data_IF_523606202166
#
_entry.id   IF_523606202166
#
_cell.length_a   1.000
_cell.length_b   1.000
_cell.length_c   1.000
_cell.angle_alpha   90.00
_cell.angle_beta   90.00
_cell.angle_gamma   90.00
#
_symmetry.space_group_name_H-M   'P 1'
#
loop_
_entity.id
_entity.type
_entity.pdbx_description
1 polymer ?
#
# COMPACT_ATOMS: atom_id res chain seq x y z
N UNK A 1 -8.23 24.84 -9.99
CA UNK A 1 -9.04 23.37 -9.31
C UNK A 1 -9.63 23.65 -7.68
N UNK A 2 -10.56 23.36 -7.25
CA UNK A 2 -11.28 23.58 -5.44
C UNK A 2 -10.43 22.83 -4.85
N UNK A 3 -10.16 23.53 -3.95
CA UNK A 3 -8.80 22.70 -2.67
C UNK A 3 -9.62 21.48 -2.73
N UNK A 4 -11.25 21.01 -2.84
CA UNK A 4 -11.62 19.58 -2.21
C UNK A 4 -11.10 18.60 -3.48
N UNK A 5 -11.31 19.25 -4.39
CA UNK A 5 -10.54 18.22 -5.74
C UNK A 5 -9.19 17.45 -5.40
N UNK A 6 -8.63 18.44 -5.20
CA UNK A 6 -7.18 17.97 -4.31
C UNK A 6 -7.19 17.35 -3.47
N UNK A 7 -7.68 17.51 -2.39
CA UNK A 7 -7.59 16.63 -1.31
C UNK A 7 -8.14 15.36 -1.85
N UNK A 8 -9.09 15.04 -2.33
CA UNK A 8 -9.79 13.47 -2.89
C UNK A 8 -8.69 12.97 -3.94
N UNK A 9 -8.05 13.56 -4.85
CA UNK A 9 -6.90 13.31 -5.30
C UNK A 9 -6.08 12.55 -4.53
N UNK A 10 -5.65 13.72 -3.22
CA UNK A 10 -4.44 12.78 -2.65
C UNK A 10 -4.71 11.73 -1.53
N UNK A 11 -6.30 11.58 -1.16
CA UNK A 11 -7.00 10.72 -0.40
C UNK A 11 -6.50 9.45 -1.24
N UNK A 12 -7.01 9.59 -2.91
CA UNK A 12 -6.55 8.01 -3.81
C UNK A 12 -5.81 7.65 -4.19
N UNK A 13 -4.50 8.74 -4.16
CA UNK A 13 -3.14 9.07 -4.61
C UNK A 13 -2.69 7.74 -2.90
N UNK A 14 -2.70 7.98 -1.69
CA UNK A 14 -2.12 7.37 -0.89
C UNK A 14 -3.02 5.99 -0.52
N UNK A 15 -4.33 5.92 -0.80
CA UNK A 15 -4.73 4.30 -1.54
C UNK A 15 -4.10 3.32 -2.37
N UNK A 16 -3.70 4.33 -3.50
CA UNK A 16 -3.07 3.56 -4.61
C UNK A 16 -2.06 3.15 -4.11
N UNK A 17 -0.87 4.30 -3.53
CA UNK A 17 0.57 4.07 -3.19
C UNK A 17 0.42 3.02 -2.04
N UNK A 18 0.10 2.92 -1.15
CA UNK A 18 -0.22 1.85 0.01
C UNK A 18 -0.23 0.58 -0.84
N UNK A 19 -1.35 0.33 -1.65
CA UNK A 19 -1.37 -0.81 -2.53
C UNK A 19 0.03 -1.18 -2.90
N UNK A 20 0.52 -0.42 -4.32
CA UNK A 20 2.18 -0.34 -4.79
C UNK A 20 2.67 -0.70 -4.04
N UNK A 21 2.80 0.16 -3.01
CA UNK A 21 4.23 -0.21 -1.82
C UNK A 21 4.08 -1.59 -1.57
N UNK A 22 2.74 -2.00 -0.74
CA UNK A 22 2.45 -3.21 -0.53
C UNK A 22 3.11 -4.09 -1.66
N UNK A 23 2.22 -4.20 -2.64
CA UNK A 23 3.05 -5.02 -3.93
C UNK A 23 4.60 -5.35 -3.74
N UNK A 24 5.31 -4.47 -4.28
CA UNK A 24 6.45 -3.83 -4.28
C UNK A 24 7.02 -4.81 -3.83
N UNK A 25 6.90 -4.49 -2.02
CA UNK A 25 7.28 -5.53 -0.81
C UNK A 25 7.30 -6.51 -0.65
N UNK A 26 6.13 -7.20 -0.83
CA UNK A 26 5.39 -8.38 -1.26
C UNK A 26 6.34 -9.30 -2.15
N UNK A 27 6.77 -8.66 -3.37
CA UNK A 27 7.39 -9.51 -4.24
C UNK A 27 8.95 -9.21 -4.37
N UNK A 28 9.31 -8.90 -3.35
CA UNK A 28 10.92 -8.51 -3.24
C UNK A 28 11.39 -9.48 -2.31
N UNK A 29 10.27 -9.56 -1.42
CA UNK A 29 10.04 -10.69 -0.37
C UNK A 29 10.23 -12.40 -0.81
N UNK A 30 9.21 -12.37 -1.76
CA UNK A 30 9.04 -13.69 -2.76
C UNK A 30 10.27 -13.52 -3.30
N UNK A 31 10.70 -12.67 -3.90
CA UNK A 31 12.16 -12.89 -4.72
C UNK A 31 13.29 -13.23 -4.14
N UNK A 32 13.57 -12.66 -2.77
CA UNK A 32 14.30 -12.99 -1.38
C UNK A 32 14.42 -14.47 -1.08
N UNK A 33 13.11 -14.69 -0.78
CA UNK A 33 12.66 -16.17 -0.31
C UNK A 33 13.23 -17.44 -1.46
N UNK A 34 12.94 -16.95 -3.03
CA UNK A 34 12.93 -17.99 -3.69
C UNK A 34 14.80 -18.01 -4.13
N UNK A 35 15.36 -16.56 -3.67
CA UNK A 35 16.69 -16.74 -4.21
C UNK A 35 17.24 -17.19 -3.45
N UNK A 36 17.20 -17.08 -1.68
CA UNK A 36 18.23 -17.94 -0.78
C UNK A 36 17.88 -19.27 -0.03
N UNK A 37 16.47 -19.45 0.11
CA UNK A 37 15.85 -20.02 0.53
C UNK A 37 15.45 -21.50 -0.34
N UNK A 38 15.28 -21.61 -1.46
CA UNK A 38 15.09 -22.14 -2.91
C UNK A 38 13.14 -22.71 -2.41
N UNK A 39 13.12 -21.95 -1.73
CA UNK A 39 11.58 -22.72 -1.42
C UNK A 39 10.35 -20.98 -1.93
N UNK A 40 9.48 -21.76 -3.14
CA UNK A 40 8.56 -21.21 -3.71
C UNK A 40 7.47 -20.66 -2.65
N UNK A 41 7.91 -20.17 -2.15
CA UNK A 41 6.66 -19.15 -0.74
C UNK A 41 5.45 -18.05 -2.04
N UNK A 42 5.82 -18.03 -3.61
CA UNK A 42 4.58 -17.00 -4.29
C UNK A 42 3.59 -17.85 -4.27
N UNK A 43 2.46 -17.40 -3.37
CA UNK A 43 2.21 -15.86 -3.48
C UNK A 43 2.00 -15.37 -2.23
N UNK A 44 2.69 -15.86 -0.92
CA UNK A 44 1.91 -15.58 0.28
C UNK A 44 3.09 -14.47 1.12
N UNK A 45 4.15 -14.01 0.25
CA UNK A 45 4.38 -12.99 0.68
C UNK A 45 3.79 -11.57 0.04
N UNK A 46 3.52 -12.27 -0.86
CA UNK A 46 3.08 -10.98 -1.89
C UNK A 46 1.64 -10.70 -1.30
N UNK A 47 0.76 -11.56 -0.80
CA UNK A 47 -0.55 -11.92 -0.40
C UNK A 47 -0.34 -10.84 1.53
N UNK A 48 0.52 -10.91 1.71
CA UNK A 48 0.76 -10.47 3.14
C UNK A 48 0.74 -9.07 3.50
N UNK A 49 1.66 -8.88 2.33
CA UNK A 49 1.83 -7.42 2.25
C UNK A 49 0.97 -6.96 1.37
N UNK A 50 0.42 -7.44 0.52
CA UNK A 50 -0.98 -6.20 0.05
C UNK A 50 -1.75 -6.00 0.72
N UNK A 51 -2.26 -7.08 1.63
CA UNK A 51 -2.72 -6.72 2.75
C UNK A 51 -2.57 -5.34 3.93
N UNK A 52 -1.34 -5.67 4.24
CA UNK A 52 -0.42 -4.54 4.61
C UNK A 52 -0.78 -3.09 3.80
N UNK A 53 -0.41 -2.97 2.62
CA UNK A 53 -0.50 -2.11 1.35
C UNK A 53 -1.69 -1.19 1.70
N UNK A 54 -2.52 -2.38 1.64
CA UNK A 54 -4.16 -1.34 1.82
C UNK A 54 -4.65 -0.54 3.02
N UNK A 55 -4.12 -1.87 4.14
CA UNK A 55 -4.47 -1.00 5.66
C UNK A 55 -3.90 0.23 5.64
N UNK A 56 -2.01 0.37 5.34
CA UNK A 56 -1.58 1.56 5.11
C UNK A 56 -1.80 2.37 4.15
N UNK A 57 -2.72 2.30 3.41
CA UNK A 57 -3.53 2.89 2.09
C UNK A 57 -4.44 3.98 2.46
N UNK A 58 -5.25 3.01 3.12
CA UNK A 58 -7.00 3.43 4.63
C UNK A 58 -6.37 4.18 5.81
N UNK A 59 -5.24 3.84 6.00
CA UNK A 59 -4.09 4.42 7.30
C UNK A 59 -4.30 6.32 7.34
N UNK A 60 -3.56 5.87 5.91
CA UNK A 60 -3.33 7.40 5.73
C UNK A 60 -4.46 8.34 5.37
N UNK A 61 -5.15 7.75 4.15
CA UNK A 61 -6.62 8.37 3.73
C UNK A 61 -7.37 8.66 4.39
N UNK A 62 -7.63 8.18 5.58
CA UNK A 62 -8.06 8.49 7.13
C UNK A 62 -7.30 9.61 7.72
N UNK A 63 -6.17 9.27 8.08
CA UNK A 63 -5.75 10.86 8.36
C UNK A 63 -5.50 12.05 8.04
N UNK A 64 -5.82 12.02 6.25
CA UNK A 64 -5.53 13.07 5.52
C UNK A 64 -7.57 13.60 5.72
N UNK A 65 -8.27 12.75 5.39
CA UNK A 65 -9.39 13.19 5.85
C UNK A 65 -9.74 13.96 7.29
N UNK A 66 -9.19 13.19 7.92
CA UNK A 66 -9.28 14.08 9.42
C UNK A 66 -8.38 15.16 9.73
N UNK A 67 -6.78 15.46 9.09
CA UNK A 67 -6.69 16.79 8.77
C UNK A 67 -7.52 18.17 7.83
N UNK A 68 -8.55 17.36 7.36
CA UNK A 68 -9.65 18.24 6.01
C UNK A 68 -10.91 18.85 7.25
N UNK A 69 -11.38 17.89 8.25
CA UNK A 69 -12.34 18.05 9.29
C UNK A 69 -11.86 19.40 10.10
N UNK A 70 -10.79 18.93 10.86
CA UNK A 70 -9.93 20.21 11.62
C UNK A 70 -9.19 21.73 10.92
#
# INVERSE_FOLDING_TARGET
MRGKDIAALTVGLNLVGGIIAGLLVGYFVDWGAENWFGVKTSPWGLLIFFFIGIISGFRNAYRDMKRLED
#
